data_IF_324111591226
#
_entry.id   IF_324111591226
#
_cell.length_a   1.000
_cell.length_b   1.000
_cell.length_c   1.000
_cell.angle_alpha   90.00
_cell.angle_beta   90.00
_cell.angle_gamma   90.00
#
_symmetry.space_group_name_H-M   'P 1'
#
loop_
_entity.id
_entity.type
_entity.pdbx_description
1 polymer ?
#
# COMPACT_ATOMS: atom_id res chain seq x y z
N UNK A 1 -17.77 -7.43 20.58
CA UNK A 1 -17.28 -6.65 19.28
C UNK A 1 -16.28 -7.34 18.65
N UNK A 2 -15.82 -7.00 17.59
CA UNK A 2 -15.19 -7.39 16.80
C UNK A 2 -13.94 -6.18 17.17
N UNK A 3 -12.41 -6.68 17.59
CA UNK A 3 -11.75 -6.05 18.07
C UNK A 3 -10.16 -5.58 16.38
N UNK A 4 -9.98 -4.28 16.11
CA UNK A 4 -9.25 -4.09 15.19
C UNK A 4 -8.61 -3.47 15.29
N UNK A 5 -8.27 -3.17 16.94
CA UNK A 5 -6.66 -2.17 17.43
C UNK A 5 -5.16 -3.24 16.80
N UNK A 6 -5.71 -4.32 16.43
CA UNK A 6 -4.49 -4.66 15.32
C UNK A 6 -4.06 -4.28 13.82
N UNK A 7 -5.09 -3.32 13.68
CA UNK A 7 -4.68 -2.82 12.20
C UNK A 7 -3.53 -1.68 12.56
N UNK A 8 -3.60 -0.43 13.81
CA UNK A 8 -3.94 0.24 14.02
C UNK A 8 -2.08 0.39 14.33
N UNK A 9 -1.46 1.04 14.03
CA UNK A 9 -0.30 1.57 14.74
C UNK A 9 0.58 2.45 14.45
N UNK A 10 1.04 3.05 15.92
CA UNK A 10 2.25 4.65 15.65
C UNK A 10 3.31 4.28 14.46
N UNK A 11 2.70 5.89 13.80
CA UNK A 11 3.77 5.68 12.29
C UNK A 11 4.60 7.46 12.68
N UNK A 12 5.74 7.69 11.66
CA UNK A 12 6.07 8.68 11.81
C UNK A 12 5.26 9.27 10.83
N UNK A 13 4.80 10.21 11.38
CA UNK A 13 3.88 11.16 10.83
C UNK A 13 4.68 12.65 10.13
N UNK A 14 5.65 12.56 10.67
CA UNK A 14 6.90 13.80 10.42
C UNK A 14 8.29 14.34 10.62
N UNK A 15 9.26 14.56 9.99
CA UNK A 15 10.45 14.77 10.19
C UNK A 15 11.08 16.30 9.71
N UNK A 16 10.45 17.22 10.25
CA UNK A 16 10.74 18.70 9.73
C UNK A 16 12.03 18.91 10.21
N UNK A 17 13.15 19.06 9.21
CA UNK A 17 14.70 19.96 9.16
C UNK A 17 14.57 21.08 10.29
N UNK A 18 14.94 21.24 11.22
CA UNK A 18 14.93 22.76 11.37
C UNK A 18 16.63 23.16 11.71
N UNK A 19 16.79 24.49 10.82
CA UNK A 19 17.67 25.30 10.37
C UNK A 19 19.30 25.44 11.93
N UNK A 20 18.60 24.68 13.00
CA UNK A 20 19.25 24.44 13.92
C UNK A 20 20.00 22.82 13.68
N UNK A 21 19.33 21.95 13.02
CA UNK A 21 20.34 20.45 13.02
C UNK A 21 19.36 19.89 13.69
N UNK A 22 18.12 20.27 14.50
CA UNK A 22 17.33 19.56 14.98
C UNK A 22 16.13 18.72 14.03
N UNK A 23 16.29 17.49 14.35
CA UNK A 23 15.25 16.71 13.58
C UNK A 23 14.14 16.52 14.65
N UNK A 24 12.92 16.54 14.56
CA UNK A 24 11.58 16.78 15.43
C UNK A 24 11.13 15.54 14.58
N UNK A 25 10.50 14.65 15.21
CA UNK A 25 9.87 13.03 14.64
C UNK A 25 9.04 13.34 15.75
N UNK A 26 7.79 13.54 14.59
CA UNK A 26 6.39 12.98 15.28
C UNK A 26 6.10 11.60 15.01
N UNK A 27 5.12 10.75 15.71
CA UNK A 27 4.09 10.27 15.67
C UNK A 27 3.22 9.85 15.89
N UNK A 28 2.21 9.33 14.58
CA UNK A 28 0.65 9.81 15.24
C UNK A 28 -0.01 7.97 14.33
N UNK A 29 -1.31 7.60 14.54
CA UNK A 29 -2.19 6.36 14.52
C UNK A 29 -2.43 6.51 13.11
N UNK A 30 -1.80 5.26 12.29
CA UNK A 30 -2.60 5.18 11.03
C UNK A 30 -2.50 3.78 10.56
N UNK A 31 -2.76 3.38 9.86
CA UNK A 31 -3.17 1.94 9.26
C UNK A 31 -2.60 2.32 7.66
N UNK A 32 -2.41 0.55 7.24
CA UNK A 32 -2.02 0.20 5.92
C UNK A 32 -2.88 0.22 4.90
N UNK A 33 -3.19 1.49 4.38
CA UNK A 33 -4.08 0.85 2.46
C UNK A 33 -3.67 0.22 1.46
N UNK A 34 -4.16 -0.67 1.01
CA UNK A 34 -4.14 -1.29 -0.55
C UNK A 34 -5.67 0.12 -1.10
N UNK A 35 -5.03 0.53 -2.35
CA UNK A 35 -6.47 0.97 -3.24
C UNK A 35 -5.86 0.32 -4.72
N UNK A 36 -7.33 -0.04 -5.23
CA UNK A 36 -6.90 -0.45 -6.19
C UNK A 36 -7.81 0.02 -7.52
N UNK A 37 -8.13 0.89 -8.46
CA UNK A 37 -8.84 1.22 -9.49
C UNK A 37 -9.23 0.59 -11.08
N UNK A 38 -10.17 -0.52 -10.88
CA UNK A 38 -9.71 -1.60 -11.92
C UNK A 38 -10.79 -3.07 -11.72
N UNK A 39 -10.64 -3.70 -10.77
CA UNK A 39 -11.19 -4.83 -10.66
C UNK A 39 -13.13 -4.91 -10.47
N UNK A 40 -13.63 -3.84 -10.90
CA UNK A 40 -15.05 -3.83 -10.46
C UNK A 40 -16.01 -2.96 -11.65
N UNK A 41 -15.41 -3.76 -12.78
CA UNK A 41 -16.30 -3.15 -13.95
C UNK A 41 -17.15 -2.15 -14.16
N UNK A 42 -16.85 -1.05 -13.67
CA UNK A 42 -16.87 0.46 -13.36
C UNK A 42 -16.30 2.04 -13.10
N UNK A 43 -14.88 1.33 -13.11
CA UNK A 43 -13.48 2.46 -12.11
C UNK A 43 -13.98 2.89 -11.37
N UNK A 44 -14.85 1.88 -10.00
CA UNK A 44 -14.56 2.71 -8.57
C UNK A 44 -13.41 2.10 -7.81
N UNK A 45 -12.92 2.77 -7.38
CA UNK A 45 -11.84 2.86 -6.22
C UNK A 45 -12.29 2.12 -5.00
N UNK A 46 -11.96 0.52 -5.16
CA UNK A 46 -12.00 -0.69 -3.83
C UNK A 46 -10.28 -0.30 -2.91
N UNK A 47 -10.15 -0.04 -1.69
CA UNK A 47 -10.10 0.02 -0.68
C UNK A 47 -9.84 -0.61 0.61
N UNK A 48 -8.76 -1.08 1.07
CA UNK A 48 -8.29 -2.16 1.55
C UNK A 48 -7.49 -1.93 2.99
N UNK A 49 -7.83 -2.38 4.17
CA UNK A 49 -7.43 -2.38 5.55
C UNK A 49 -6.12 -3.37 5.72
N UNK A 50 -5.24 -3.22 5.72
CA UNK A 50 -3.88 -4.33 6.92
C UNK A 50 -3.43 -4.02 7.76
N UNK A 51 -2.83 -5.20 8.72
CA UNK A 51 -2.48 -4.86 9.70
C UNK A 51 -0.69 -4.58 9.41
N UNK A 52 -0.14 -4.94 8.74
CA UNK A 52 1.11 -4.69 8.25
C UNK A 52 0.69 -4.30 6.56
N UNK A 53 2.16 -3.63 6.25
CA UNK A 53 2.57 -3.07 4.94
C UNK A 53 3.15 -4.07 4.28
N UNK A 54 3.96 -5.35 4.83
CA UNK A 54 3.85 -6.74 4.41
C UNK A 54 2.74 -7.25 3.35
N UNK A 55 1.95 -7.46 4.55
CA UNK A 55 0.48 -8.25 4.18
C UNK A 55 0.06 -6.89 3.03
N UNK A 56 -0.47 -5.49 3.18
CA UNK A 56 -0.51 -5.48 1.78
C UNK A 56 0.01 -5.37 0.34
N UNK A 57 1.75 -4.85 0.73
CA UNK A 57 2.31 -5.66 -0.49
C UNK A 57 1.85 -6.73 -1.03
N UNK A 58 1.86 -8.17 -0.34
CA UNK A 58 1.77 -9.95 -0.76
C UNK A 58 0.00 -9.40 -1.39
N UNK A 59 -1.10 -9.13 -0.82
CA UNK A 59 -2.19 -8.55 -1.25
C UNK A 59 -2.39 -7.74 -2.82
N UNK A 60 -1.79 -6.64 -2.59
CA UNK A 60 -1.26 -6.09 -3.66
C UNK A 60 -0.83 -6.80 -5.14
N UNK A 61 0.68 -7.73 -4.57
CA UNK A 61 0.97 -8.23 -5.84
C UNK A 61 -0.04 -9.56 -6.67
N UNK A 62 -0.35 -9.94 -5.52
CA UNK A 62 -1.04 -10.92 -5.87
C UNK A 62 -2.39 -10.57 -7.00
N UNK A 63 -3.13 -9.44 -6.70
CA UNK A 63 -4.11 -8.47 -7.30
C UNK A 63 -3.17 -7.37 -8.69
N UNK A 64 -2.23 -7.62 -8.72
CA UNK A 64 -1.34 -7.29 -9.99
C UNK A 64 -1.37 -8.63 -11.04
N UNK A 65 -0.53 -9.96 -10.50
CA UNK A 65 -0.72 -10.88 -11.23
C UNK A 65 -2.14 -11.24 -11.68
N UNK A 66 -2.89 -11.09 -11.14
CA UNK A 66 -4.46 -11.48 -11.22
C UNK A 66 -4.70 -10.12 -12.43
N UNK A 67 -4.78 -9.10 -12.43
CA UNK A 67 -4.78 -8.43 -13.55
C UNK A 67 -3.74 -8.30 -14.89
N UNK A 68 -3.00 -9.43 -15.19
CA UNK A 68 -2.29 -9.58 -16.28
C UNK A 68 -1.34 -9.88 -16.15
N UNK A 69 -0.42 -9.86 -14.62
CA UNK A 69 0.65 -9.74 -15.05
C UNK A 69 1.69 -11.11 -14.50
N UNK A 70 0.90 -11.79 -14.49
CA UNK A 70 1.31 -13.31 -14.59
C UNK A 70 1.73 -14.28 -15.61
N UNK A 71 1.62 -12.95 -16.46
CA UNK A 71 2.16 -13.38 -18.19
C UNK A 71 3.60 -13.20 -18.44
N UNK A 72 4.08 -12.36 -16.95
CA UNK A 72 5.61 -11.98 -16.84
C UNK A 72 6.02 -12.76 -16.10
N UNK A 73 6.90 -13.72 -16.35
CA UNK A 73 7.78 -14.81 -16.23
C UNK A 73 8.72 -13.90 -14.36
N UNK A 74 9.36 -13.30 -14.88
CA UNK A 74 10.38 -12.01 -13.70
C UNK A 74 8.91 -11.51 -12.78
N UNK A 75 7.85 -11.61 -13.06
CA UNK A 75 6.63 -10.74 -12.12
C UNK A 75 6.69 -12.28 -11.03
N UNK A 76 6.33 -12.99 -11.88
CA UNK A 76 5.73 -14.57 -10.70
C UNK A 76 7.28 -15.00 -9.87
N UNK A 77 8.47 -14.68 -10.68
CA UNK A 77 9.22 -15.00 -10.14
C UNK A 77 9.86 -14.01 -9.12
N UNK A 78 9.49 -13.01 -8.93
CA UNK A 78 9.80 -11.73 -7.94
C UNK A 78 8.40 -12.20 -6.76
N UNK A 79 7.60 -12.30 -7.11
CA UNK A 79 6.32 -12.96 -6.16
C UNK A 79 6.33 -13.90 -5.14
N UNK A 80 7.26 -15.01 -6.14
CA UNK A 80 7.46 -16.26 -5.08
C UNK A 80 8.86 -15.97 -4.27
N UNK A 81 9.61 -15.28 -4.73
CA UNK A 81 10.80 -14.98 -4.16
C UNK A 81 10.29 -13.68 -2.93
N UNK A 82 9.06 -13.71 -2.53
CA UNK A 82 8.61 -12.55 -1.82
C UNK A 82 8.59 -10.94 -1.72
N UNK A 83 9.19 -10.65 -3.03
CA UNK A 83 9.68 -9.17 -3.46
C UNK A 83 8.27 -8.64 -4.08
N UNK A 84 7.43 -8.40 -3.38
CA UNK A 84 6.19 -8.21 -3.94
C UNK A 84 6.21 -6.81 -4.12
N UNK A 85 7.32 -5.56 -3.62
CA UNK A 85 7.56 -4.22 -4.06
C UNK A 85 7.77 -4.44 -5.26
N UNK A 86 8.42 -5.03 -5.95
CA UNK A 86 8.96 -5.02 -8.04
C UNK A 86 7.98 -5.38 -8.26
N UNK A 87 6.81 -6.44 -8.07
CA UNK A 87 5.73 -6.99 -8.03
C UNK A 87 4.63 -5.48 -8.53
N UNK A 88 4.68 -4.86 -7.68
CA UNK A 88 3.78 -3.88 -7.86
C UNK A 88 4.19 -2.74 -8.62
N UNK A 89 6.11 -2.10 -8.05
CA UNK A 89 6.20 -1.23 -9.33
C UNK A 89 6.24 -1.88 -10.85
N UNK A 90 6.27 -2.66 -10.88
CA UNK A 90 5.93 -3.57 -12.68
C UNK A 90 4.96 -3.02 -12.74
N UNK A 91 4.42 -3.50 -11.89
CA UNK A 91 2.35 -3.45 -12.32
C UNK A 91 2.08 -1.82 -13.01
N UNK A 92 2.82 -0.64 -11.99
CA UNK A 92 2.37 0.69 -11.97
C UNK A 92 3.53 1.31 -13.69
N UNK A 93 4.31 0.76 -14.00
CA UNK A 93 5.48 0.35 -14.99
C UNK A 93 4.61 0.54 -16.12
N UNK A 94 3.97 -1.09 -16.31
CA UNK A 94 3.14 -1.56 -17.69
C UNK A 94 1.71 -1.26 -17.37
N UNK A 95 1.01 -0.72 -16.69
CA UNK A 95 -0.34 -0.24 -16.84
C UNK A 95 -0.68 1.20 -17.15
N UNK A 96 -1.48 1.59 -17.98
CA UNK A 96 -1.55 2.74 -18.76
C UNK A 96 -2.56 3.60 -17.73
N UNK A 97 -2.32 4.87 -17.58
CA UNK A 97 -2.79 5.87 -16.86
C UNK A 97 -3.87 6.22 -15.99
N UNK A 98 -4.92 5.18 -16.35
CA UNK A 98 -6.43 5.02 -15.46
C UNK A 98 -6.08 3.61 -14.62
N UNK A 99 -5.27 3.45 -14.18
CA UNK A 99 -4.78 2.16 -13.28
C UNK A 99 -4.18 2.72 -12.30
N UNK A 100 -4.89 2.59 -10.91
CA UNK A 100 -4.42 2.36 -9.58
C UNK A 100 -4.21 1.55 -9.09
N UNK A 101 -2.67 0.98 -8.42
CA UNK A 101 -3.01 -0.31 -7.49
C UNK A 101 -1.67 0.51 -6.51
N UNK A 102 -1.83 0.72 -5.44
CA UNK A 102 -0.82 1.19 -4.65
C UNK A 102 -1.26 1.01 -2.69
N UNK A 103 -0.03 0.66 -2.57
CA UNK A 103 -0.36 0.59 -0.84
C UNK A 103 0.28 1.62 -0.18
N UNK A 104 -0.36 2.14 0.55
CA UNK A 104 -0.20 3.58 0.99
C UNK A 104 -0.40 3.19 2.50
N UNK A 105 0.13 4.18 3.48
CA UNK A 105 0.00 4.61 5.02
C UNK A 105 -1.09 5.92 5.20
N UNK A 106 -2.37 5.35 5.61
CA UNK A 106 -3.47 6.56 6.06
C UNK A 106 -3.38 6.72 7.38
N UNK A 107 -2.97 8.24 7.98
CA UNK A 107 -2.86 8.58 9.63
C UNK A 107 -4.33 8.49 9.42
N UNK A 108 -5.14 8.61 11.18
CA UNK A 108 -6.39 8.61 11.07
C UNK A 108 -6.93 9.98 11.65
N UNK A 109 -7.83 10.58 11.20
CA UNK A 109 -8.37 12.09 11.67
C UNK A 109 -9.04 11.58 12.62
N UNK A 110 -9.03 12.26 13.72
CA UNK A 110 -10.04 12.43 14.74
C UNK A 110 -11.04 13.83 14.91
N UNK A 111 -12.14 13.28 15.19
CA UNK A 111 -12.58 15.39 14.92
C UNK A 111 -12.30 15.86 16.29
N UNK A 112 -12.14 17.67 15.85
CA UNK A 112 -11.76 17.93 17.40
C UNK A 112 -12.96 17.73 18.42
#
# INVERSE_FOLDING_TARGET
MADYSGFIRQQVASRPYRPGGQVETTQAPAVWTLAHRGYSGGGRLDVWVYATKREALREGAALALACGLDEHERACEDFEASRYQKVMDRYEETSPDAHLLRVQMAFLQFPD
#
